data_IF_962891281397
#
_entry.id   IF_962891281397
#
_cell.length_a   1.000
_cell.length_b   1.000
_cell.length_c   1.000
_cell.angle_alpha   90.00
_cell.angle_beta   90.00
_cell.angle_gamma   90.00
#
_symmetry.space_group_name_H-M   'P 1'
#
loop_
_entity.id
_entity.type
_entity.pdbx_description
1 polymer ?
#
# COMPACT_ATOMS: atom_id res chain seq x y z
N UNK A 1 6.60 4.26 12.59
CA UNK A 1 5.70 3.75 12.65
C UNK A 1 5.58 2.49 11.66
N UNK A 2 5.26 1.38 11.70
CA UNK A 2 5.20 0.53 10.63
C UNK A 2 3.93 0.70 9.61
N UNK A 3 3.77 0.98 8.59
CA UNK A 3 2.30 0.42 8.34
C UNK A 3 1.94 -1.48 7.98
N UNK A 4 1.00 -1.49 8.31
CA UNK A 4 0.43 -3.00 8.34
C UNK A 4 -0.93 -2.69 7.80
N UNK A 5 -1.12 -3.84 7.01
CA UNK A 5 -2.66 -4.43 6.69
C UNK A 5 -3.18 -5.10 7.63
N UNK A 6 -4.35 -4.72 7.42
CA UNK A 6 -5.48 -5.93 8.31
C UNK A 6 -5.19 -7.32 9.09
N UNK A 7 -4.24 -7.51 8.43
CA UNK A 7 -3.87 -9.17 8.59
C UNK A 7 -2.02 -9.27 9.09
N UNK A 8 -1.71 -7.94 9.78
CA UNK A 8 -0.55 -7.73 10.16
C UNK A 8 0.42 -7.48 9.55
N UNK A 9 0.56 -7.48 7.94
CA UNK A 9 1.30 -7.38 6.87
C UNK A 9 1.66 -6.28 6.85
N UNK A 10 3.61 -5.71 6.99
CA UNK A 10 4.54 -4.68 6.68
C UNK A 10 3.85 -4.49 5.46
N UNK A 11 3.22 -3.40 5.29
CA UNK A 11 3.15 -2.85 3.62
C UNK A 11 4.64 -1.43 3.90
N UNK A 12 4.54 -1.38 1.97
CA UNK A 12 5.18 -0.06 1.94
C UNK A 12 4.46 1.11 2.03
N UNK A 13 5.01 1.68 2.80
CA UNK A 13 4.53 3.04 3.66
C UNK A 13 4.56 4.03 1.91
N UNK A 14 5.53 4.65 0.90
CA UNK A 14 5.52 5.27 -0.01
C UNK A 14 4.54 4.66 -1.44
N UNK A 15 4.39 3.12 -1.45
CA UNK A 15 3.55 2.93 -1.79
C UNK A 15 2.00 3.33 -1.61
N UNK A 16 1.65 3.28 -0.61
CA UNK A 16 0.65 4.01 -0.36
C UNK A 16 0.44 5.41 -0.41
N UNK A 17 1.18 6.36 -0.54
CA UNK A 17 1.20 7.66 -1.25
C UNK A 17 0.90 7.83 -2.61
N UNK A 18 0.37 9.18 -3.18
CA UNK A 18 0.12 9.39 -4.57
C UNK A 18 1.53 8.87 -5.30
N UNK A 19 2.50 9.35 -4.80
CA UNK A 19 3.93 9.22 -5.44
C UNK A 19 3.99 7.52 -5.55
N UNK A 20 3.20 6.80 -4.76
CA UNK A 20 3.79 5.04 -5.30
C UNK A 20 5.19 5.13 -5.00
N UNK A 21 5.53 3.55 -4.60
CA UNK A 21 6.91 3.02 -4.72
C UNK A 21 7.10 2.52 -5.49
N UNK A 22 8.44 2.62 -6.30
CA UNK A 22 9.34 2.51 -7.65
C UNK A 22 10.05 1.08 -7.63
N UNK A 23 10.28 1.17 -5.80
CA UNK A 23 11.53 0.00 -5.57
C UNK A 23 10.88 -1.33 -6.16
N UNK A 24 11.72 -2.24 -6.70
CA UNK A 24 11.51 -3.74 -6.80
C UNK A 24 11.72 -4.85 -5.94
N UNK A 25 12.71 -3.54 -4.77
CA UNK A 25 13.38 -4.98 -4.21
C UNK A 25 12.28 -5.73 -2.56
N UNK A 26 10.98 -4.62 -2.58
CA UNK A 26 9.98 -5.22 -1.60
C UNK A 26 9.03 -4.70 -2.50
N UNK A 27 8.36 -5.23 -3.69
CA UNK A 27 7.16 -5.21 -4.42
C UNK A 27 6.12 -5.85 -3.47
N UNK A 28 6.50 -7.12 -2.94
CA UNK A 28 5.67 -8.19 -2.12
C UNK A 28 4.72 -6.81 -1.34
N UNK A 29 5.48 -5.68 -0.86
CA UNK A 29 4.70 -5.14 0.11
C UNK A 29 3.78 -3.93 -0.62
N UNK A 30 4.06 -3.64 -1.77
CA UNK A 30 3.07 -2.89 -2.34
C UNK A 30 1.75 -3.33 -2.79
N UNK A 31 1.15 -3.49 -1.60
CA UNK A 31 -0.41 -3.90 -1.17
C UNK A 31 -0.77 -2.26 -0.67
N UNK A 32 -2.01 -2.29 -1.30
CA UNK A 32 -3.14 -1.16 -0.56
C UNK A 32 -3.32 -2.06 0.81
N UNK A 33 -3.37 -0.77 1.61
CA UNK A 33 -3.67 -1.09 2.86
C UNK A 33 -5.83 -1.32 3.09
N UNK A 34 -5.90 -0.47 2.21
CA UNK A 34 -7.27 -0.09 2.02
C UNK A 34 -8.13 -1.45 1.33
N UNK A 35 -7.82 -2.40 0.33
CA UNK A 35 -8.19 -3.30 -0.38
C UNK A 35 -7.33 -4.23 -0.77
N UNK A 36 -6.04 -4.45 -0.41
CA UNK A 36 -4.88 -5.77 -0.56
C UNK A 36 -4.85 -5.39 -2.03
N UNK A 37 -5.01 -4.54 -3.14
CA UNK A 37 -4.55 -4.67 -4.58
C UNK A 37 -2.85 -4.33 -4.86
N UNK A 38 -2.59 -4.76 -5.66
CA UNK A 38 -1.20 -4.30 -6.01
C UNK A 38 -0.78 -3.50 -6.87
N UNK A 39 -2.03 -2.79 -7.56
CA UNK A 39 -2.05 -2.32 -8.70
C UNK A 39 -1.77 -0.62 -8.27
N UNK A 40 -2.33 -0.54 -6.94
CA UNK A 40 -2.33 1.08 -6.52
C UNK A 40 -1.88 1.01 -4.95
N UNK A 41 -1.54 2.28 -4.32
CA UNK A 41 -1.98 2.54 -2.79
C UNK A 41 -3.02 2.56 -2.60
N UNK A 42 -3.18 3.21 -0.91
CA UNK A 42 -4.27 3.97 -0.36
C UNK A 42 -4.76 4.93 -0.96
N UNK A 43 -3.63 6.04 -1.19
CA UNK A 43 -4.51 7.27 -1.22
C UNK A 43 -5.09 7.06 -2.64
N UNK A 44 -4.86 5.97 -3.37
CA UNK A 44 -4.87 5.87 -5.09
C UNK A 44 -6.28 5.03 -4.82
N UNK A 45 -6.53 4.31 -3.69
CA UNK A 45 -7.28 3.55 -3.59
C UNK A 45 -8.77 4.05 -4.00
N UNK A 46 -9.68 3.33 -4.86
CA UNK A 46 -11.19 3.73 -5.21
C UNK A 46 -12.03 3.96 -3.92
N UNK A 47 -11.42 2.39 -3.28
CA UNK A 47 -12.20 2.19 -1.52
C UNK A 47 -11.65 2.55 -0.67
N UNK A 48 -10.79 3.62 -1.06
CA UNK A 48 -10.55 4.38 0.42
C UNK A 48 -11.72 4.96 0.59
N UNK A 49 -12.42 4.98 1.86
CA UNK A 49 -13.61 6.16 2.72
C UNK A 49 -12.33 7.50 2.98
N UNK A 50 -13.09 8.28 2.58
CA UNK A 50 -12.76 9.37 3.56
C UNK A 50 -12.76 9.90 5.16
#
# INVERSE_FOLDING_TARGET
RRLQDPNGKILCFDWQRAVGCKSTTHDSKHECSGCGEKDHGAQKCPRAQK
#
